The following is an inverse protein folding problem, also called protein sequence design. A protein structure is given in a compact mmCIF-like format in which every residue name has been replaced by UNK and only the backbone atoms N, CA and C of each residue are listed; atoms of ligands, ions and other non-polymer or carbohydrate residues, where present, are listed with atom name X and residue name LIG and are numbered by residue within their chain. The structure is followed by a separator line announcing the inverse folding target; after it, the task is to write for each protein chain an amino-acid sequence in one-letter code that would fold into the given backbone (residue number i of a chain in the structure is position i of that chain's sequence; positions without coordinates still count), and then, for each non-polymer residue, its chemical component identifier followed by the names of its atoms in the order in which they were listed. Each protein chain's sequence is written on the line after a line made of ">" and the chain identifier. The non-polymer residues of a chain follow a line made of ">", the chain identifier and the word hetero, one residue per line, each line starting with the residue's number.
data_IF_864524194622
#
_entry.id   IF_864524194622
#
_cell.length_a   1.000
_cell.length_b   1.000
_cell.length_c   1.000
_cell.angle_alpha   90.00
_cell.angle_beta   90.00
_cell.angle_gamma   90.00
#
_symmetry.space_group_name_H-M   'P 1'
#
loop_
_entity.id
_entity.type
_entity.pdbx_description
1 polymer ?
#
# COMPACT_ATOMS: atom_id res chain seq x y z
N UNK A 1 23.89 -21.13 -44.82
CA UNK A 1 24.91 -19.93 -45.30
C UNK A 1 24.50 -18.65 -45.64
N UNK A 2 23.10 -18.09 -45.27
CA UNK A 2 22.78 -16.92 -45.82
C UNK A 2 22.70 -16.33 -44.64
N UNK A 3 22.27 -16.44 -43.71
CA UNK A 3 21.32 -15.90 -41.92
C UNK A 3 23.08 -15.35 -41.87
N UNK A 4 23.84 -16.72 -41.79
CA UNK A 4 25.29 -16.42 -41.18
C UNK A 4 26.07 -15.06 -41.98
N UNK A 5 25.78 -14.83 -43.14
CA UNK A 5 26.67 -13.66 -43.68
C UNK A 5 25.58 -12.32 -43.78
N UNK A 6 24.57 -11.89 -43.53
CA UNK A 6 23.76 -10.69 -43.59
C UNK A 6 23.31 -10.37 -42.11
N UNK A 7 23.90 -10.65 -40.65
CA UNK A 7 23.66 -10.41 -39.67
C UNK A 7 22.33 -10.06 -38.99
N UNK A 8 22.04 -10.02 -38.00
CA UNK A 8 20.92 -9.98 -37.41
C UNK A 8 20.24 -8.48 -37.73
N UNK A 9 20.47 -7.91 -38.48
CA UNK A 9 19.89 -6.43 -39.30
C UNK A 9 18.39 -6.88 -40.03
N UNK A 10 18.29 -8.01 -40.48
CA UNK A 10 17.08 -8.23 -41.39
C UNK A 10 16.22 -9.16 -40.27
N UNK A 11 16.36 -9.21 -39.12
CA UNK A 11 15.46 -9.78 -38.63
C UNK A 11 14.12 -9.47 -37.82
N UNK A 12 14.37 -8.01 -37.84
CA UNK A 12 13.28 -6.92 -37.55
C UNK A 12 12.36 -6.82 -38.53
N UNK A 13 12.45 -6.40 -39.29
CA UNK A 13 12.04 -6.33 -40.72
C UNK A 13 11.16 -7.70 -41.39
N UNK A 14 11.62 -8.86 -41.29
CA UNK A 14 10.95 -10.46 -40.81
C UNK A 14 10.53 -10.39 -40.23
N UNK A 15 10.56 -10.08 -39.26
CA UNK A 15 9.54 -10.21 -37.85
C UNK A 15 7.99 -9.31 -38.63
N UNK A 16 8.39 -8.36 -38.33
CA UNK A 16 7.34 -7.09 -38.65
C UNK A 16 6.33 -7.47 -40.25
N UNK A 17 6.96 -8.71 -41.49
CA UNK A 17 6.47 -8.65 -42.53
C UNK A 17 5.83 -10.41 -42.19
N UNK A 18 6.40 -11.38 -41.08
CA UNK A 18 5.33 -12.13 -40.85
C UNK A 18 4.14 -11.66 -39.66
N UNK A 19 4.34 -10.98 -38.64
CA UNK A 19 3.48 -10.29 -38.23
C UNK A 19 1.89 -9.88 -39.09
N UNK A 20 2.27 -9.70 -40.01
CA UNK A 20 1.58 -9.07 -40.92
C UNK A 20 0.92 -10.10 -42.20
N UNK A 21 1.21 -11.45 -42.30
CA UNK A 21 1.07 -12.55 -43.06
C UNK A 21 0.08 -13.49 -42.42
N UNK A 22 -1.43 -13.76 -41.99
CA UNK A 22 -2.19 -14.45 -41.63
C UNK A 22 -2.42 -15.95 -41.77
N UNK A 23 -1.67 -16.25 -42.77
CA UNK A 23 -2.03 -17.93 -43.55
C UNK A 23 -1.03 -18.96 -42.69
N UNK A 24 -0.25 -18.76 -41.93
CA UNK A 24 0.95 -20.06 -41.28
C UNK A 24 0.88 -19.72 -40.01
N UNK A 25 0.94 -18.66 -38.85
CA UNK A 25 1.05 -18.06 -38.08
C UNK A 25 2.33 -19.18 -37.12
N UNK A 26 1.67 -20.36 -36.90
CA UNK A 26 2.48 -21.31 -36.32
C UNK A 26 3.53 -21.82 -36.68
N UNK A 27 3.51 -22.22 -38.04
CA UNK A 27 4.81 -23.02 -39.25
C UNK A 27 5.57 -21.62 -39.00
N UNK A 28 5.21 -20.95 -39.33
CA UNK A 28 6.02 -19.59 -39.49
C UNK A 28 6.75 -18.90 -38.25
N UNK A 29 6.11 -19.32 -36.83
CA UNK A 29 6.57 -19.27 -35.64
C UNK A 29 7.60 -20.09 -35.40
N UNK A 30 7.47 -21.59 -35.83
CA UNK A 30 8.42 -22.82 -35.31
C UNK A 30 9.78 -22.48 -36.02
N UNK A 31 9.53 -21.82 -37.51
CA UNK A 31 10.53 -21.94 -38.52
C UNK A 31 11.22 -20.87 -38.07
N UNK A 32 10.85 -19.71 -37.08
CA UNK A 32 11.71 -18.62 -36.75
C UNK A 32 12.38 -18.99 -35.22
N UNK A 33 11.12 -19.47 -34.55
CA UNK A 33 12.46 -20.16 -33.28
C UNK A 33 13.10 -20.95 -33.70
N UNK A 34 13.21 -21.80 -34.51
CA UNK A 34 14.24 -23.02 -35.20
C UNK A 34 15.44 -22.29 -35.42
N UNK A 35 15.16 -20.88 -36.56
CA UNK A 35 16.23 -20.10 -36.84
C UNK A 35 16.95 -19.40 -36.13
N UNK A 36 16.39 -18.73 -34.87
CA UNK A 36 17.04 -18.30 -33.79
C UNK A 36 18.08 -19.27 -32.87
N UNK A 37 17.75 -20.54 -32.76
CA UNK A 37 18.39 -21.91 -31.88
C UNK A 37 19.19 -21.89 -32.44
N UNK A 38 19.53 -21.86 -34.26
CA UNK A 38 20.53 -22.01 -35.19
C UNK A 38 21.44 -21.05 -34.94
N UNK A 39 21.35 -19.81 -34.45
CA UNK A 39 22.62 -19.06 -34.35
C UNK A 39 23.37 -19.02 -33.20
N UNK A 40 24.43 -19.56 -33.49
CA UNK A 40 26.02 -19.50 -32.75
C UNK A 40 26.15 -18.29 -32.31
N UNK A 41 26.64 -17.32 -32.65
CA UNK A 41 26.81 -15.92 -32.34
C UNK A 41 25.82 -15.06 -32.33
N UNK A 42 25.68 -14.13 -31.89
CA UNK A 42 24.62 -12.85 -31.80
C UNK A 42 23.51 -13.89 -31.18
N UNK A 43 22.89 -14.32 -31.04
CA UNK A 43 21.53 -15.47 -30.02
C UNK A 43 20.68 -15.03 -29.31
N UNK A 44 21.78 -13.80 -28.47
CA UNK A 44 21.09 -13.37 -27.18
C UNK A 44 20.55 -11.88 -28.03
N UNK A 45 21.24 -10.93 -28.89
CA UNK A 45 20.93 -9.88 -29.16
C UNK A 45 19.85 -10.03 -31.05
N UNK A 46 19.96 -11.65 -31.24
CA UNK A 46 18.48 -11.23 -32.08
C UNK A 46 16.95 -12.13 -31.35
N UNK A 47 17.59 -12.88 -30.42
CA UNK A 47 16.12 -12.92 -29.45
C UNK A 47 15.52 -11.91 -28.53
N UNK A 48 16.58 -10.36 -28.24
CA UNK A 48 16.04 -9.59 -27.66
C UNK A 48 15.54 -8.63 -28.71
N UNK A 49 15.74 -8.43 -30.20
CA UNK A 49 15.39 -7.99 -30.97
C UNK A 49 13.82 -8.34 -31.50
N UNK A 50 13.88 -9.52 -31.47
CA UNK A 50 12.38 -10.14 -31.99
C UNK A 50 11.77 -10.14 -30.63
N UNK A 51 11.85 -10.39 -29.75
CA UNK A 51 10.69 -9.81 -28.24
C UNK A 51 10.48 -8.79 -28.41
N UNK A 52 11.20 -7.41 -28.69
CA UNK A 52 11.06 -5.71 -28.41
C UNK A 52 10.60 -5.57 -29.62
N UNK A 53 10.25 -6.44 -30.82
CA UNK A 53 9.38 -5.76 -31.95
C UNK A 53 7.86 -6.19 -31.35
N UNK A 54 8.05 -7.99 -30.74
CA UNK A 54 6.78 -8.61 -30.42
C UNK A 54 5.67 -7.76 -29.34
N UNK A 55 6.98 -7.65 -28.34
CA UNK A 55 6.47 -6.69 -27.02
C UNK A 55 5.73 -5.14 -27.34
N UNK A 56 6.54 -4.56 -28.61
CA UNK A 56 6.14 -3.32 -29.46
C UNK A 56 4.39 -3.57 -29.80
N UNK A 57 4.51 -4.59 -30.62
CA UNK A 57 2.70 -4.77 -31.06
C UNK A 57 1.95 -5.05 -29.81
N UNK A 58 2.42 -6.28 -29.25
CA UNK A 58 1.55 -6.32 -28.22
C UNK A 58 0.52 -5.56 -27.08
N UNK A 59 1.60 -4.17 -27.15
CA UNK A 59 1.49 -3.60 -26.38
C UNK A 59 0.39 -2.11 -26.62
N UNK A 60 0.24 -2.69 -28.02
CA UNK A 60 -0.90 -1.28 -28.31
C UNK A 60 -2.46 -2.23 -28.60
N UNK A 61 -2.26 -3.63 -28.43
CA UNK A 61 -3.69 -4.55 -27.86
C UNK A 61 -4.76 -3.96 -26.76
N UNK A 62 -5.94 -3.79 -26.84
CA UNK A 62 -6.69 -3.76 -25.61
C UNK A 62 -6.41 -4.82 -24.77
N UNK A 63 -6.75 -4.05 -23.64
CA UNK A 63 -6.20 -5.26 -22.36
C UNK A 63 -8.09 -5.87 -22.21
N UNK A 64 -8.21 -6.72 -21.80
CA UNK A 64 -9.65 -7.15 -21.49
C UNK A 64 -10.09 -7.19 -20.07
N UNK A 65 -11.24 -6.67 -20.00
CA UNK A 65 -11.45 -5.95 -18.16
C UNK A 65 -12.71 -7.00 -17.87
N UNK A 66 -12.43 -8.39 -18.82
CA UNK A 66 -14.14 -9.39 -18.18
C UNK A 66 -13.53 -10.63 -18.56
N UNK A 67 -13.89 -11.71 -18.09
CA UNK A 67 -13.58 -12.78 -18.03
C UNK A 67 -14.76 -13.55 -19.73
N UNK A 68 -15.32 -12.75 -19.87
CA UNK A 68 -15.87 -12.56 -21.21
C UNK A 68 -15.62 -12.21 -22.70
N UNK A 69 -15.01 -11.01 -22.31
CA UNK A 69 -13.94 -10.28 -23.23
C UNK A 69 -12.20 -11.22 -23.35
N UNK A 70 -11.68 -11.90 -22.58
CA UNK A 70 -11.13 -12.27 -22.29
C UNK A 70 -10.83 -14.08 -23.17
N UNK A 71 -12.48 -14.77 -22.80
CA UNK A 71 -12.98 -15.78 -23.80
C UNK A 71 -13.17 -15.40 -25.36
N UNK A 72 -13.37 -14.41 -25.39
CA UNK A 72 -13.51 -14.03 -26.68
C UNK A 72 -12.50 -13.30 -27.34
N UNK A 73 -11.61 -13.00 -27.02
CA UNK A 73 -10.03 -12.71 -27.35
C UNK A 73 -10.33 -11.87 -28.68
N UNK A 74 -10.82 -11.03 -28.91
CA UNK A 74 -11.41 -10.52 -29.81
C UNK A 74 -10.23 -9.81 -30.82
N UNK A 75 -9.66 -9.38 -29.84
CA UNK A 75 -8.08 -8.61 -30.29
C UNK A 75 -6.75 -9.50 -30.43
N UNK A 76 -7.06 -10.62 -30.23
CA UNK A 76 -5.95 -11.77 -29.91
C UNK A 76 -4.90 -11.77 -28.98
N UNK A 77 -5.31 -10.62 -27.93
CA UNK A 77 -3.87 -10.44 -27.25
C UNK A 77 -3.80 -11.81 -25.90
N UNK A 78 -4.65 -12.38 -25.51
CA UNK A 78 -5.13 -13.52 -24.93
C UNK A 78 -3.56 -14.45 -25.72
N UNK A 79 -3.92 -15.04 -26.71
CA UNK A 79 -3.99 -15.92 -27.36
C UNK A 79 -1.85 -15.74 -28.17
N UNK A 80 -2.22 -14.11 -28.37
CA UNK A 80 -0.97 -13.48 -28.64
C UNK A 80 0.37 -13.65 -27.34
N UNK A 81 -0.45 -13.61 -26.07
CA UNK A 81 0.64 -14.05 -24.78
C UNK A 81 1.33 -15.07 -24.43
N UNK A 82 -0.20 -16.18 -25.13
CA UNK A 82 0.61 -17.86 -25.12
C UNK A 82 1.47 -18.22 -25.79
N UNK A 83 1.25 -17.34 -27.44
CA UNK A 83 2.03 -17.66 -28.14
C UNK A 83 3.43 -17.07 -27.75
N UNK A 84 3.50 -16.55 -27.31
CA UNK A 84 4.90 -15.53 -26.80
C UNK A 84 5.44 -16.12 -25.67
N UNK A 85 4.80 -16.75 -24.76
CA UNK A 85 5.15 -17.83 -24.02
C UNK A 85 5.73 -19.18 -24.48
N UNK A 86 5.02 -19.23 -25.48
CA UNK A 86 5.50 -20.85 -26.19
C UNK A 86 6.99 -20.59 -26.83
N UNK A 87 6.64 -19.53 -27.58
CA UNK A 87 7.93 -19.29 -28.28
C UNK A 87 9.33 -18.72 -27.08
N UNK A 88 9.23 -18.07 -25.97
CA UNK A 88 10.15 -17.95 -25.09
C UNK A 88 10.72 -19.05 -24.53
N UNK A 89 9.72 -20.04 -23.81
CA UNK A 89 10.07 -21.70 -23.42
C UNK A 89 11.30 -22.01 -24.08
N UNK A 90 11.56 -22.38 -24.98
CA UNK A 90 12.69 -22.86 -25.30
C UNK A 90 14.02 -22.37 -24.65
N UNK A 91 14.00 -21.21 -25.15
CA UNK A 91 15.74 -20.10 -25.22
C UNK A 91 15.40 -20.30 -23.23
N UNK A 92 14.93 -20.15 -22.07
CA UNK A 92 14.26 -20.41 -20.83
C UNK A 92 15.11 -21.50 -20.68
N UNK A 93 14.38 -22.59 -20.88
CA UNK A 93 14.52 -23.73 -20.53
C UNK A 93 16.44 -24.14 -21.05
N UNK A 94 16.86 -23.64 -22.13
CA UNK A 94 18.25 -23.83 -22.76
C UNK A 94 18.94 -23.33 -21.45
N UNK A 95 18.40 -21.98 -21.45
CA UNK A 95 19.81 -21.45 -20.01
C UNK A 95 19.42 -22.13 -18.68
N UNK A 96 18.22 -23.00 -18.14
CA UNK A 96 18.29 -23.76 -16.85
C UNK A 96 18.91 -24.85 -17.08
N UNK A 97 19.06 -25.77 -18.38
CA UNK A 97 19.95 -26.66 -18.58
C UNK A 97 21.43 -26.45 -18.43
N UNK A 98 22.03 -25.17 -18.88
CA UNK A 98 23.22 -25.39 -18.22
C UNK A 98 23.96 -24.84 -17.26
N UNK A 99 22.86 -23.85 -16.38
CA UNK A 99 23.37 -23.76 -14.90
C UNK A 99 23.56 -25.12 -14.29
N UNK A 100 22.89 -25.87 -14.28
CA UNK A 100 23.02 -27.59 -13.85
C UNK A 100 24.80 -27.95 -13.78
N UNK A 101 25.63 -27.90 -15.03
CA UNK A 101 26.52 -28.33 -15.34
C UNK A 101 27.62 -27.56 -15.77
N UNK A 102 28.06 -26.88 -16.23
CA UNK A 102 28.57 -25.55 -16.57
C UNK A 102 28.87 -24.27 -16.17
N UNK A 103 29.68 -23.67 -16.00
CA UNK A 103 30.12 -22.01 -15.90
C UNK A 103 29.33 -21.66 -17.12
N UNK A 104 28.56 -20.33 -16.35
CA UNK A 104 27.72 -19.25 -17.33
C UNK A 104 28.70 -18.74 -17.88
N UNK A 105 27.92 -18.84 -19.34
CA UNK A 105 29.13 -18.18 -20.80
C UNK A 105 28.59 -16.54 -20.68
N UNK A 106 29.51 -15.84 -21.33
CA UNK A 106 28.59 -14.37 -21.48
C UNK A 106 27.63 -14.33 -22.32
N UNK A 107 27.64 -15.04 -23.35
CA UNK A 107 26.25 -15.09 -24.34
C UNK A 107 25.23 -15.56 -23.38
N UNK A 108 25.09 -16.27 -22.61
CA UNK A 108 24.02 -17.04 -21.78
C UNK A 108 23.57 -16.01 -20.74
N UNK A 109 24.22 -15.03 -20.58
CA UNK A 109 24.40 -13.93 -19.10
C UNK A 109 23.57 -13.22 -20.19
N UNK A 110 23.68 -12.58 -21.66
CA UNK A 110 23.29 -11.24 -21.96
C UNK A 110 22.00 -12.23 -22.90
N UNK A 111 21.69 -13.35 -23.23
CA UNK A 111 20.66 -14.21 -23.40
C UNK A 111 19.76 -14.16 -22.07
N UNK A 112 19.82 -13.89 -21.18
CA UNK A 112 19.23 -13.90 -19.52
C UNK A 112 18.73 -12.48 -19.87
N UNK A 113 19.73 -11.50 -19.50
CA UNK A 113 19.40 -10.38 -19.83
C UNK A 113 18.36 -9.76 -20.67
N UNK A 114 18.40 -9.98 -22.23
CA UNK A 114 17.47 -9.77 -23.65
C UNK A 114 16.39 -10.49 -22.67
N UNK A 115 16.03 -11.62 -22.17
CA UNK A 115 14.37 -12.49 -22.03
C UNK A 115 14.35 -11.71 -20.64
N UNK A 116 14.85 -11.43 -19.86
CA UNK A 116 14.28 -10.49 -18.71
C UNK A 116 13.92 -9.13 -18.54
N UNK A 117 14.76 -8.49 -19.77
CA UNK A 117 14.18 -7.30 -19.93
C UNK A 117 12.90 -6.84 -20.32
N UNK A 118 12.53 -7.79 -21.42
CA UNK A 118 11.28 -8.20 -21.87
C UNK A 118 10.01 -8.84 -21.11
N UNK A 119 10.25 -9.66 -20.33
CA UNK A 119 9.06 -10.15 -19.44
C UNK A 119 9.17 -9.62 -18.30
N UNK A 120 10.23 -8.93 -17.45
CA UNK A 120 10.39 -7.72 -16.10
C UNK A 120 11.61 -7.26 -16.39
N UNK A 121 11.55 -6.00 -17.09
CA UNK A 121 12.39 -4.73 -17.22
C UNK A 121 13.65 -4.79 -16.05
N UNK A 122 13.74 -5.67 -15.21
CA UNK A 122 14.80 -5.60 -13.97
C UNK A 122 15.11 -6.70 -13.34
N UNK A 123 15.16 -8.23 -13.46
CA UNK A 123 15.35 -9.62 -12.62
C UNK A 123 16.57 -9.82 -13.30
N UNK A 124 18.11 -9.67 -12.18
CA UNK A 124 19.26 -10.10 -12.35
C UNK A 124 19.30 -11.70 -10.95
N UNK A 125 17.95 -11.13 -10.20
CA UNK A 125 17.68 -11.79 -9.05
C UNK A 125 16.82 -12.21 -8.73
N UNK A 126 16.71 -13.38 -7.49
CA UNK A 126 15.50 -14.08 -7.23
C UNK A 126 14.38 -13.47 -6.71
N UNK A 127 13.12 -13.43 -7.16
CA UNK A 127 11.85 -12.82 -6.76
C UNK A 127 11.87 -11.88 -4.95
N UNK A 128 12.64 -12.87 -3.96
CA UNK A 128 12.71 -11.51 -3.12
C UNK A 128 13.66 -10.73 -3.47
N UNK A 129 14.55 -11.56 -4.06
CA UNK A 129 15.85 -10.02 -4.33
C UNK A 129 15.47 -9.43 -5.48
N UNK A 130 14.35 -9.26 -6.30
CA UNK A 130 13.54 -8.48 -6.61
C UNK A 130 12.93 -7.93 -5.58
N UNK A 131 11.79 -7.86 -5.08
CA UNK A 131 10.83 -7.33 -4.61
C UNK A 131 11.42 -6.63 -3.40
N UNK A 132 12.40 -7.18 -2.38
CA UNK A 132 12.87 -6.51 -1.23
C UNK A 132 14.41 -6.27 -1.39
N UNK A 133 14.88 -6.59 -2.00
CA UNK A 133 16.62 -6.27 -1.73
C UNK A 133 17.04 -4.68 -2.75
N UNK A 134 16.07 -4.94 -4.61
CA UNK A 134 15.90 -3.83 -5.24
C UNK A 134 16.18 -2.55 -4.27
N UNK A 135 15.53 -2.05 -3.12
CA UNK A 135 15.71 -1.15 -2.55
C UNK A 135 16.60 -1.01 -1.53
N UNK A 136 17.69 -1.66 -0.87
CA UNK A 136 18.74 -1.98 -0.69
C UNK A 136 20.43 -2.03 -1.12
N UNK A 137 19.98 -2.16 -2.68
CA UNK A 137 21.13 -2.24 -3.33
C UNK A 137 21.07 -0.93 -4.70
N UNK A 138 21.60 0.22 -4.31
CA UNK A 138 21.56 1.22 -5.25
C UNK A 138 22.49 0.61 -6.57
N UNK A 139 21.90 0.16 -7.81
CA UNK A 139 22.55 -0.02 -9.13
C UNK A 139 22.34 0.74 -10.11
N UNK A 140 23.13 1.57 -10.92
CA UNK A 140 23.37 2.48 -12.02
C UNK A 140 22.79 2.05 -13.01
N UNK A 141 21.68 3.03 -13.33
CA UNK A 141 21.18 3.50 -14.31
C UNK A 141 20.69 2.47 -15.68
N UNK A 142 19.43 2.61 -15.93
CA UNK A 142 18.47 3.25 -17.20
C UNK A 142 16.88 2.60 -16.46
N UNK A 143 16.26 3.66 -17.16
CA UNK A 143 14.70 3.68 -17.02
C UNK A 143 14.23 2.94 -15.75
N UNK A 144 14.43 3.96 -14.78
CA UNK A 144 13.76 3.78 -13.54
C UNK A 144 12.25 3.78 -13.27
N UNK A 145 11.46 3.91 -13.72
CA UNK A 145 10.41 3.91 -13.59
C UNK A 145 9.35 3.31 -14.26
N UNK A 146 9.91 2.58 -15.21
CA UNK A 146 8.72 1.12 -15.67
C UNK A 146 9.53 0.00 -15.31
N UNK A 147 11.21 0.15 -14.30
CA UNK A 147 11.22 -1.07 -13.38
C UNK A 147 10.56 -1.25 -11.98
N UNK A 148 10.01 0.33 -11.88
CA UNK A 148 9.25 0.25 -10.32
C UNK A 148 8.07 -0.11 -11.23
N UNK A 149 7.55 -0.14 -12.00
CA UNK A 149 5.41 -0.44 -12.31
C UNK A 149 5.96 -1.71 -12.05
N UNK A 150 7.09 -1.95 -13.38
CA UNK A 150 6.46 -4.23 -13.23
C UNK A 150 7.20 -4.47 -11.81
N UNK A 151 7.90 -3.92 -11.36
CA UNK A 151 8.19 -4.07 -9.73
C UNK A 151 6.53 -4.83 -9.01
N UNK A 152 5.82 -3.65 -9.16
CA UNK A 152 4.98 -3.32 -8.01
C UNK A 152 3.75 -4.49 -9.19
N UNK A 153 3.85 -4.29 -10.40
CA UNK A 153 2.59 -5.36 -11.11
C UNK A 153 3.18 -7.21 -10.42
N UNK A 154 4.32 -6.86 -10.78
CA UNK A 154 5.07 -8.72 -9.55
C UNK A 154 4.67 -8.71 -8.39
N UNK A 155 4.69 -7.84 -7.78
CA UNK A 155 4.35 -7.87 -6.03
C UNK A 155 2.33 -8.30 -6.33
N UNK A 156 1.82 -7.41 -6.97
CA UNK A 156 0.51 -8.23 -6.62
C UNK A 156 0.32 -9.58 -7.46
N UNK A 157 1.07 -10.07 -8.28
CA UNK A 157 0.91 -11.49 -9.06
C UNK A 157 1.10 -12.30 -8.00
N UNK A 158 2.29 -11.44 -7.37
CA UNK A 158 2.86 -13.07 -5.67
C UNK A 158 1.74 -13.10 -4.61
N UNK A 159 1.83 -11.81 -4.28
CA UNK A 159 1.16 -11.43 -2.69
C UNK A 159 -0.50 -11.46 -3.25
N UNK A 160 -0.98 -11.11 -4.04
CA UNK A 160 -2.81 -11.18 -4.15
C UNK A 160 -3.36 -12.74 -4.85
N UNK A 161 -2.38 -12.71 -6.10
CA UNK A 161 -2.62 -13.84 -7.22
C UNK A 161 -2.57 -14.86 -6.87
N UNK A 162 -0.95 -15.09 -5.68
CA UNK A 162 -0.41 -16.47 -4.63
C UNK A 162 0.43 -16.71 -5.84
N UNK A 163 0.89 -15.81 -7.38
CA UNK A 163 1.34 -17.25 -7.93
C UNK A 163 3.07 -17.31 -7.55
N UNK A 164 3.74 -18.48 -7.35
CA UNK A 164 4.59 -19.34 -6.80
C UNK A 164 5.43 -18.43 -5.25
N UNK A 165 4.40 -18.12 -4.68
CA UNK A 165 4.36 -18.52 -3.32
C UNK A 165 4.82 -19.37 -2.63
N UNK A 166 4.97 -20.37 -2.88
CA UNK A 166 5.84 -21.77 -3.08
C UNK A 166 7.44 -21.30 -2.74
N UNK A 167 7.99 -20.72 -3.59
CA UNK A 167 8.85 -19.97 -3.80
C UNK A 167 9.25 -19.30 -2.48
N UNK A 168 8.59 -18.24 -2.30
CA UNK A 168 8.89 -17.29 -1.17
C UNK A 168 9.30 -17.62 0.10
N UNK A 169 9.76 -17.08 0.93
CA UNK A 169 10.68 -17.22 2.52
C UNK A 169 9.34 -16.77 2.84
N UNK A 170 9.18 -17.43 4.38
CA UNK A 170 8.57 -17.20 5.22
C UNK A 170 8.74 -15.85 5.85
N UNK A 171 7.90 -14.56 5.97
CA UNK A 171 8.77 -13.30 6.04
C UNK A 171 7.32 -13.00 7.49
N UNK A 172 7.52 -11.87 8.26
CA UNK A 172 6.89 -11.18 9.22
C UNK A 172 6.00 -10.54 8.42
N UNK A 173 4.38 -10.45 8.70
CA UNK A 173 3.73 -9.67 7.96
C UNK A 173 3.78 -7.87 8.00
N UNK A 174 4.49 -7.42 8.84
CA UNK A 174 5.09 -5.67 9.24
C UNK A 174 6.18 -5.54 8.13
N UNK A 175 7.07 -6.36 8.19
CA UNK A 175 7.99 -6.40 7.12
C UNK A 175 7.18 -6.46 5.33
N UNK A 176 6.57 -7.31 5.20
CA UNK A 176 6.16 -7.68 4.03
C UNK A 176 5.22 -6.18 3.46
N UNK A 177 4.31 -5.76 4.58
CA UNK A 177 3.95 -4.65 4.00
C UNK A 177 4.55 -3.02 4.50
N UNK A 178 5.63 -2.82 4.94
CA UNK A 178 6.82 -2.43 4.62
C UNK A 178 7.55 -2.17 3.13
N UNK A 179 7.60 -3.16 2.85
CA UNK A 179 8.75 -3.23 1.66
C UNK A 179 7.12 -3.18 0.26
N UNK A 180 6.01 -4.12 0.33
CA UNK A 180 4.69 -3.77 -0.65
C UNK A 180 4.55 -1.88 -0.57
N UNK A 181 4.37 -1.52 0.90
CA UNK A 181 4.44 0.18 -0.05
C UNK A 181 4.52 1.29 -0.65
N UNK A 182 5.68 0.94 -0.88
CA UNK A 182 6.65 1.19 -2.05
C UNK A 182 6.23 1.29 -3.44
N UNK A 183 5.46 -0.22 -3.54
CA UNK A 183 4.65 -1.17 -4.85
C UNK A 183 2.95 -0.22 -4.87
N UNK A 184 2.79 -0.10 -3.60
CA UNK A 184 1.48 0.51 -3.49
C UNK A 184 1.35 1.36 -4.14
N UNK A 185 2.49 2.68 -3.19
CA UNK A 185 2.50 4.12 -3.61
C UNK A 185 2.58 4.70 -4.91
N UNK A 186 3.72 3.49 -6.03
CA UNK A 186 3.81 3.46 -7.21
C UNK A 186 2.00 2.89 -8.14
N UNK A 187 1.61 2.05 -7.68
CA UNK A 187 0.39 1.96 -8.36
C UNK A 187 -1.00 2.66 -8.11
N UNK A 188 -1.37 3.42 -6.96
CA UNK A 188 -2.14 4.18 -6.77
C UNK A 188 -1.89 5.66 -7.13
N UNK A 189 -0.30 6.09 -7.77
CA UNK A 189 -0.17 7.27 -8.58
C UNK A 189 -0.54 6.81 -9.42
N UNK A 190 -0.95 6.05 -10.39
CA UNK A 190 -1.65 5.51 -12.10
C UNK A 190 -2.72 5.55 -12.23
N UNK A 191 -3.02 5.38 -13.36
CA UNK A 191 -4.64 5.51 -14.36
C UNK A 191 -5.29 3.87 -13.64
N UNK A 192 -7.10 4.40 -14.02
CA UNK A 192 -7.81 3.42 -13.40
C UNK A 192 -7.05 2.00 -13.34
N UNK A 193 -6.73 1.13 -14.44
CA UNK A 193 -6.16 -0.17 -14.36
C UNK A 193 -5.20 -0.62 -13.02
N UNK A 194 -4.65 0.29 -12.64
CA UNK A 194 -3.18 0.18 -11.83
C UNK A 194 -4.15 0.40 -10.20
N UNK A 195 -5.06 1.16 -9.90
CA UNK A 195 -5.68 1.77 -8.90
C UNK A 195 -5.95 -0.07 -8.43
N UNK A 196 -6.77 -0.59 -8.97
CA UNK A 196 -7.29 -1.60 -8.48
C UNK A 196 -6.38 -2.74 -8.00
N UNK A 197 -5.40 -2.88 -8.71
CA UNK A 197 -4.22 -3.61 -7.97
C UNK A 197 -3.55 -3.09 -6.94
N UNK A 198 -3.14 -1.64 -6.76
CA UNK A 198 -2.53 -1.28 -5.94
C UNK A 198 -3.91 -1.57 -4.29
N UNK A 199 -5.09 -0.61 -4.64
CA UNK A 199 -6.13 -1.31 -3.33
C UNK A 199 -5.98 -2.63 -3.21
N UNK A 200 -5.87 -3.49 -4.25
CA UNK A 200 -5.88 -4.96 -3.61
C UNK A 200 -4.52 -5.43 -2.83
N UNK A 201 -3.04 -4.56 -3.53
CA UNK A 201 -1.97 -5.48 -2.50
C UNK A 201 -2.15 -4.67 -1.26
N UNK A 202 -2.60 -2.76 -0.99
CA UNK A 202 -2.96 -2.31 0.20
C UNK A 202 -3.61 -3.19 0.89
N UNK A 203 -4.77 -4.08 1.02
CA UNK A 203 -5.96 -4.72 1.72
C UNK A 203 -5.17 -6.09 1.63
N UNK A 204 -4.31 -6.91 1.10
CA UNK A 204 -3.72 -8.34 1.49
C UNK A 204 -2.72 -7.94 2.36
N UNK A 205 -1.77 -7.10 1.72
CA UNK A 205 -0.42 -6.46 2.99
C UNK A 205 -1.15 -6.39 4.00
N UNK A 206 -2.03 -5.78 4.47
CA UNK A 206 -2.80 -5.51 5.74
C UNK A 206 -3.37 -6.51 6.41
N UNK A 207 -4.70 -6.92 5.37
CA UNK A 207 -5.19 -8.54 6.48
C UNK A 207 -4.06 -9.48 7.60
N UNK A 208 -2.90 -9.72 7.15
CA UNK A 208 -1.81 -10.16 7.78
C UNK A 208 -1.11 -9.24 9.25
N UNK A 209 -1.51 -8.08 9.85
CA UNK A 209 -1.26 -7.34 10.66
C UNK A 209 -2.10 -7.17 11.43
N UNK A 210 -1.85 -6.93 12.95
CA UNK A 210 -2.64 -7.35 14.09
C UNK A 210 -3.45 -5.76 13.76
N UNK A 211 -4.49 -5.92 14.16
CA UNK A 211 -4.99 -4.28 14.86
C UNK A 211 -4.18 -3.79 16.13
N UNK A 212 -3.94 -2.05 15.95
CA UNK A 212 -3.33 -1.80 16.60
C UNK A 212 -2.09 -1.90 16.53
N UNK A 213 -1.22 -2.85 15.80
CA UNK A 213 -0.21 -3.06 16.45
C UNK A 213 0.87 -2.28 15.57
N UNK A 214 1.02 -1.50 14.41
CA UNK A 214 2.04 -0.63 13.86
C UNK A 214 2.27 0.26 14.32
N UNK A 215 3.35 0.40 14.65
CA UNK A 215 4.33 1.69 15.61
C UNK A 215 4.87 2.72 14.79
N UNK A 216 4.51 4.08 15.90
CA UNK A 216 4.47 5.43 14.50
C UNK A 216 5.64 5.40 14.16
N UNK A 217 6.80 4.97 14.34
CA UNK A 217 8.09 5.07 13.54
C UNK A 217 7.96 4.27 12.10
N UNK A 218 7.29 3.49 11.86
CA UNK A 218 7.54 3.01 10.54
C UNK A 218 6.34 4.63 9.66
N UNK A 219 5.71 4.90 10.04
CA UNK A 219 5.47 6.54 9.32
C UNK A 219 6.47 7.75 8.99
N UNK A 220 7.63 7.42 9.34
CA UNK A 220 8.43 7.76 8.96
C UNK A 220 9.10 7.83 7.51
N UNK A 221 8.52 6.40 7.60
CA UNK A 221 9.42 5.96 5.87
C UNK A 221 8.26 6.58 4.73
N UNK A 222 8.95 7.20 3.27
CA UNK A 222 8.51 7.91 2.54
C UNK A 222 7.43 7.38 1.92
N UNK A 223 7.27 5.75 1.38
CA UNK A 223 6.25 4.74 1.44
C UNK A 223 4.60 4.82 2.49
N UNK A 224 5.12 5.20 3.58
CA UNK A 224 4.15 5.10 4.40
C UNK A 224 3.44 6.75 4.79
N UNK A 225 4.51 7.95 4.07
CA UNK A 225 3.28 9.20 3.57
C UNK A 225 3.04 9.11 2.09
N UNK A 226 3.51 8.45 0.90
CA UNK A 226 3.11 8.39 -0.52
C UNK A 226 2.05 8.37 -0.71
N UNK A 227 2.11 6.49 -0.32
CA UNK A 227 0.74 5.70 -0.42
C UNK A 227 -0.54 5.88 0.34
N UNK A 228 -0.55 6.65 1.18
CA UNK A 228 -1.69 7.14 2.08
C UNK A 228 -2.51 8.52 1.22
N UNK A 229 -1.72 8.80 0.97
CA UNK A 229 -1.37 10.42 0.45
C UNK A 229 -2.18 9.60 -1.36
N UNK A 230 -1.39 9.44 -1.64
CA UNK A 230 -2.12 8.51 -3.32
C UNK A 230 -3.81 7.89 -3.24
N UNK A 231 -3.26 7.45 -2.22
CA UNK A 231 -4.97 6.62 -1.54
C UNK A 231 -6.03 7.63 -1.51
N UNK A 232 -5.83 8.86 -0.83
CA UNK A 232 -6.24 10.20 -0.52
C UNK A 232 -6.96 10.83 -1.92
N UNK A 233 -5.76 10.80 -2.48
CA UNK A 233 -6.16 11.05 -3.75
C UNK A 233 -7.07 10.64 -4.72
N UNK A 234 -7.15 9.42 -4.76
CA UNK A 234 -8.41 8.17 -5.12
C UNK A 234 -9.54 8.40 -4.81
N UNK A 235 -9.82 8.57 -3.17
CA UNK A 235 -11.06 8.78 -2.38
C UNK A 235 -11.66 10.26 -2.89
N UNK A 236 -10.91 11.28 -3.38
CA UNK A 236 -11.08 12.79 -3.51
C UNK A 236 -11.31 12.85 -5.37
N UNK A 237 -10.67 12.42 -6.26
CA UNK A 237 -10.40 12.67 -7.31
C UNK A 237 -11.00 11.72 -8.52
N UNK A 238 -10.98 10.49 -7.63
CA UNK A 238 -11.07 9.19 -8.71
C UNK A 238 -12.56 8.77 -9.03
N UNK A 239 -12.92 9.20 -10.44
CA UNK A 239 -14.17 9.26 -11.08
C UNK A 239 -15.17 8.01 -10.79
N UNK A 240 -14.28 6.75 -10.41
CA UNK A 240 -15.08 5.16 -10.44
C UNK A 240 -15.75 5.71 -9.11
N UNK A 241 -17.04 5.27 -8.78
CA UNK A 241 -17.32 5.18 -7.52
C UNK A 241 -17.35 3.83 -6.85
N UNK A 242 -16.99 3.20 -7.51
CA UNK A 242 -16.60 1.62 -6.79
C UNK A 242 -14.81 1.91 -5.98
N UNK A 243 -14.18 2.10 -7.42
CA UNK A 243 -12.74 2.49 -6.41
C UNK A 243 -12.68 3.33 -5.22
N UNK A 244 -13.78 4.81 -5.17
CA UNK A 244 -13.85 5.02 -4.28
C UNK A 244 -14.43 4.37 -2.95
N UNK A 245 -15.17 3.70 -3.23
CA UNK A 245 -15.66 3.11 -1.90
C UNK A 245 -14.91 1.70 -1.18
N UNK A 246 -14.04 1.05 -2.18
CA UNK A 246 -13.28 -0.21 -2.22
C UNK A 246 -11.97 0.61 -1.26
N UNK A 247 -11.33 2.12 -1.96
CA UNK A 247 -10.35 2.87 -1.50
C UNK A 247 -10.68 3.10 -0.21
N UNK A 248 -11.78 3.14 0.31
CA UNK A 248 -12.52 3.61 2.02
C UNK A 248 -12.28 2.87 2.50
N UNK A 249 -12.86 1.56 2.26
CA UNK A 249 -12.48 0.10 3.39
C UNK A 249 -10.41 -0.31 3.30
N UNK A 250 -9.76 -0.19 2.46
CA UNK A 250 -8.47 0.36 2.25
C UNK A 250 -8.12 1.19 3.34
N UNK A 251 -8.91 1.94 3.77
CA UNK A 251 -8.10 2.96 4.55
C UNK A 251 -8.71 3.36 5.03
N UNK A 252 -9.59 3.12 5.73
CA UNK A 252 -10.22 2.65 7.50
C UNK A 252 -9.33 1.18 7.95
N UNK A 253 -8.91 0.03 6.69
CA UNK A 253 -8.65 -1.30 7.36
C UNK A 253 -7.31 -0.59 7.64
N UNK A 254 -6.13 0.35 6.76
CA UNK A 254 -5.15 0.98 7.20
C UNK A 254 -5.07 1.18 9.02
N UNK A 255 -6.14 2.47 9.11
CA UNK A 255 -6.25 3.11 10.35
C UNK A 255 -6.54 2.13 11.39
N UNK A 256 -7.46 0.91 10.99
CA UNK A 256 -7.08 0.26 12.36
C UNK A 256 -5.87 -0.33 12.74
N UNK A 257 -4.90 -0.81 11.84
CA UNK A 257 -4.01 -1.26 11.74
C UNK A 257 -3.15 -0.17 12.94
N UNK A 258 -3.02 1.23 12.50
CA UNK A 258 -2.02 1.72 13.65
C UNK A 258 -2.10 1.74 14.51
N UNK A 259 -1.41 1.92 15.61
CA UNK A 259 -1.16 2.15 17.20
C UNK A 259 -1.77 3.06 17.40
N UNK A 260 -2.06 3.96 18.78
CA UNK A 260 -2.73 5.35 18.78
C UNK A 260 -1.91 6.02 18.73
N UNK A 261 -0.36 6.62 19.02
CA UNK A 261 0.62 7.25 18.80
C UNK A 261 0.79 7.40 16.76
N UNK A 262 0.89 6.22 16.23
CA UNK A 262 0.76 6.20 14.74
C UNK A 262 -0.52 7.13 13.96
N UNK A 263 -2.05 6.73 14.57
CA UNK A 263 -3.20 7.27 14.53
C UNK A 263 -3.18 8.65 14.61
N UNK A 264 -2.47 9.21 15.52
CA UNK A 264 -1.93 10.48 16.08
C UNK A 264 -1.40 11.09 14.21
N UNK A 265 0.25 11.04 14.42
CA UNK A 265 0.85 11.44 13.32
C UNK A 265 0.40 11.02 12.09
N UNK A 266 -0.61 10.16 11.60
CA UNK A 266 -1.49 9.77 10.88
C UNK A 266 -2.55 11.37 10.49
N UNK A 267 -3.11 10.97 11.23
CA UNK A 267 -4.24 12.27 10.91
C UNK A 267 -3.78 13.46 10.53
N UNK A 268 -2.93 13.54 11.33
CA UNK A 268 -2.14 14.99 11.68
C UNK A 268 -1.32 15.50 10.21
N UNK A 269 -0.64 14.36 9.56
CA UNK A 269 -0.68 13.99 8.10
C UNK A 269 -2.14 14.72 7.03
N UNK A 270 -2.68 14.10 7.31
CA UNK A 270 -3.97 14.16 6.27
C UNK A 270 -4.80 15.82 6.65
N UNK A 271 -4.99 15.96 8.05
CA UNK A 271 -5.25 17.74 7.95
C UNK A 271 -4.23 18.45 6.93
N UNK A 272 -3.49 18.46 6.77
CA UNK A 272 -2.65 19.11 5.61
C UNK A 272 -3.40 19.30 4.23
N UNK A 273 -4.29 18.28 4.01
CA UNK A 273 -5.10 18.26 2.67
C UNK A 273 -5.90 19.11 2.71
N UNK A 274 -6.56 19.89 3.66
CA UNK A 274 -8.02 20.92 3.51
C UNK A 274 -9.25 20.21 2.87
N UNK A 275 -9.10 18.97 2.77
CA UNK A 275 -10.41 18.40 2.12
C UNK A 275 -11.64 18.02 2.98
N UNK A 276 -12.77 18.70 3.09
CA UNK A 276 -13.56 18.82 4.04
C UNK A 276 -13.88 17.30 4.09
N UNK A 277 -14.47 16.51 3.00
CA UNK A 277 -15.02 15.27 3.26
C UNK A 277 -14.06 14.38 4.02
N UNK A 278 -12.78 14.60 3.84
CA UNK A 278 -11.71 13.78 4.16
C UNK A 278 -11.14 14.35 6.02
N UNK A 279 -11.43 15.50 6.01
CA UNK A 279 -11.61 16.19 7.67
C UNK A 279 -12.77 15.40 8.34
N UNK A 280 -13.86 15.49 7.81
CA UNK A 280 -15.17 15.09 8.03
C UNK A 280 -14.80 13.64 8.79
N UNK A 281 -14.10 13.16 7.70
CA UNK A 281 -14.02 10.82 7.57
C UNK A 281 -13.07 11.16 9.25
N UNK A 282 -12.20 11.96 9.59
CA UNK A 282 -11.21 12.09 10.37
C UNK A 282 -11.92 11.73 11.66
N UNK A 283 -12.88 13.46 11.54
CA UNK A 283 -13.84 13.61 13.12
C UNK A 283 -14.34 12.56 13.56
N UNK A 284 -14.47 11.72 12.39
CA UNK A 284 -16.10 10.76 12.37
C UNK A 284 -15.23 9.29 13.00
N UNK A 285 -14.08 9.21 12.81
CA UNK A 285 -13.09 8.13 13.30
C UNK A 285 -12.50 8.57 14.91
N UNK A 286 -12.47 10.08 15.05
CA UNK A 286 -12.55 10.23 16.13
C UNK A 286 -13.12 10.02 17.26
N UNK A 287 -14.51 10.54 16.42
CA UNK A 287 -16.21 11.15 17.58
C UNK A 287 -16.21 8.93 17.85
N UNK A 288 -15.96 8.01 17.04
CA UNK A 288 -16.54 6.62 17.26
C UNK A 288 -15.50 5.97 17.85
N UNK A 289 -13.97 6.58 18.18
CA UNK A 289 -13.12 5.85 19.04
C UNK A 289 -13.51 6.45 20.56
N UNK A 290 -14.19 7.70 20.85
CA UNK A 290 -14.51 8.46 21.50
C UNK A 290 -15.92 7.77 22.36
N UNK A 291 -16.90 7.39 21.21
CA UNK A 291 -18.44 6.77 21.34
C UNK A 291 -18.12 5.05 22.49
N UNK A 292 -17.09 4.44 21.63
CA UNK A 292 -16.52 3.50 22.44
C UNK A 292 -15.39 3.30 23.72
N UNK A 293 -15.31 4.61 24.20
CA UNK A 293 -14.86 5.19 25.32
C UNK A 293 -15.91 4.98 26.05
N UNK A 294 -17.19 5.86 25.69
CA UNK A 294 -18.81 5.81 26.87
C UNK A 294 -19.24 4.59 26.60
N UNK A 295 -19.21 3.53 26.30
CA UNK A 295 -19.34 2.26 26.67
C UNK A 295 -18.50 1.50 27.72
N UNK A 296 -17.40 2.33 27.73
CA UNK A 296 -16.45 1.62 28.85
C UNK A 296 -16.70 2.20 29.85
N UNK A 297 -17.33 3.51 30.00
CA UNK A 297 -17.86 4.12 31.70
C UNK A 297 -18.92 3.40 31.97
N UNK A 298 -19.42 2.79 31.18
CA UNK A 298 -21.07 2.02 31.61
C UNK A 298 -20.92 0.91 31.65
N UNK A 299 -19.97 0.17 31.48
CA UNK A 299 -18.97 -0.72 32.00
C UNK A 299 -18.68 -0.97 33.26
N UNK A 300 -17.80 0.18 33.85
CA UNK A 300 -16.98 0.86 34.80
C UNK A 300 -18.42 0.84 36.29
N UNK A 301 -19.06 2.04 35.37
CA UNK A 301 -20.72 1.41 36.22
C UNK A 301 -20.95 0.36 36.73
N UNK A 302 -21.37 -0.35 35.80
CA UNK A 302 -21.76 -1.83 35.83
C UNK A 302 -20.56 -2.48 37.18
N UNK A 303 -19.99 -2.72 36.75
CA UNK A 303 -18.59 -3.45 38.06
C UNK A 303 -18.89 -2.65 38.83
N UNK A 304 -18.33 -1.26 39.08
CA UNK A 304 -18.59 -0.62 40.41
C UNK A 304 -20.15 -1.47 41.28
N UNK A 305 -21.12 -1.01 40.55
CA UNK A 305 -22.79 -1.39 41.02
C UNK A 305 -22.39 -2.94 41.28
N UNK A 306 -21.70 -4.17 40.75
CA UNK A 306 -21.88 -5.36 41.18
C UNK A 306 -20.67 -5.51 42.69
N UNK A 307 -19.63 -4.62 42.50
CA UNK A 307 -18.81 -4.76 43.65
C UNK A 307 -19.66 -4.11 45.04
N UNK A 308 -20.82 -3.09 44.92
CA UNK A 308 -20.56 -2.33 45.99
C UNK A 308 -22.00 -3.18 46.96
N UNK A 309 -22.93 -3.70 45.88
CA UNK A 309 -24.20 -4.29 45.94
C UNK A 309 -24.91 -5.80 46.81
N UNK A 310 -23.82 -6.43 46.31
CA UNK A 310 -23.67 -7.93 46.31
C UNK A 310 -23.66 -8.63 47.50
N UNK A 311 -24.13 -8.85 48.19
CA UNK A 311 -23.91 -9.63 49.39
C UNK A 311 -24.11 -11.46 49.31
N UNK A 312 -24.93 -11.42 48.36
CA UNK A 312 -25.21 -12.90 47.98
C UNK A 312 -24.11 -13.62 46.69
N UNK A 313 -23.42 -12.42 45.97
CA UNK A 313 -21.96 -12.86 44.78
C UNK A 313 -20.55 -12.84 45.70
N UNK A 314 -20.82 -12.37 46.78
CA UNK A 314 -19.58 -12.26 48.03
C UNK A 314 -20.14 -14.08 48.83
N UNK A 315 -20.80 -14.30 48.50
CA UNK A 315 -21.20 -15.92 49.63
C UNK A 315 -20.68 -16.83 48.43
N UNK A 316 -20.91 -17.16 47.23
CA UNK A 316 -20.53 -18.01 46.13
C UNK A 316 -18.80 -17.28 46.02
N UNK A 317 -17.68 -18.16 46.55
CA UNK A 317 -16.51 -17.58 46.89
C UNK A 317 -15.78 -17.64 44.62
N UNK A 318 -16.03 -18.78 44.49
CA UNK A 318 -16.13 -19.22 43.11
C UNK A 318 -16.27 -18.41 41.77
N UNK A 319 -17.09 -17.27 42.18
CA UNK A 319 -17.82 -16.27 41.42
C UNK A 319 -17.41 -15.38 41.65
N UNK A 320 -17.08 -15.00 42.94
CA UNK A 320 -16.63 -13.63 43.55
C UNK A 320 -15.26 -13.91 42.94
N UNK A 321 -14.36 -14.63 43.10
CA UNK A 321 -12.63 -14.60 42.38
C UNK A 321 -12.93 -14.50 40.99
N UNK A 322 -13.75 -14.81 40.42
CA UNK A 322 -13.34 -14.84 38.81
C UNK A 322 -13.99 -13.23 38.62
N UNK A 323 -14.84 -12.64 39.15
CA UNK A 323 -15.11 -11.39 38.98
C UNK A 323 -13.85 -10.35 39.63
N UNK A 324 -13.50 -10.87 40.70
CA UNK A 324 -12.22 -10.08 41.22
C UNK A 324 -10.88 -10.14 39.93
N UNK A 325 -10.97 -11.30 38.95
CA UNK A 325 -9.94 -11.72 38.31
C UNK A 325 -10.37 -10.65 36.86
N UNK A 326 -11.82 -10.60 36.40
CA UNK A 326 -11.84 -9.90 36.06
C UNK A 326 -11.99 -8.51 35.86
N UNK A 327 -12.25 -7.77 37.08
CA UNK A 327 -11.86 -6.89 37.17
C UNK A 327 -10.43 -6.35 37.18
N UNK A 328 -9.72 -6.87 37.54
CA UNK A 328 -8.19 -6.93 38.02
C UNK A 328 -7.74 -6.83 36.68
N UNK A 329 -7.52 -7.78 35.17
CA UNK A 329 -7.74 -7.48 34.33
C UNK A 329 -8.14 -6.59 33.58
N UNK A 330 -9.02 -6.17 33.47
CA UNK A 330 -10.13 -5.09 33.15
C UNK A 330 -9.21 -3.43 33.03
N UNK A 331 -9.25 -3.41 34.43
CA UNK A 331 -8.51 -2.04 34.80
C UNK A 331 -7.47 -1.95 34.90
N UNK A 332 -6.67 -2.81 34.88
CA UNK A 332 -4.81 -2.95 33.96
C UNK A 332 -5.26 -2.88 33.01
N UNK A 333 -5.97 -2.93 32.08
CA UNK A 333 -5.55 -2.74 30.88
C UNK A 333 -6.39 -1.21 30.25
N UNK A 334 -7.78 -0.94 31.04
CA UNK A 334 -8.20 0.72 30.85
C UNK A 334 -7.03 1.56 31.55
N UNK A 335 -6.14 1.17 32.74
CA UNK A 335 -5.06 2.02 33.01
C UNK A 335 -4.37 2.80 32.00
N UNK A 336 -3.87 1.77 31.19
CA UNK A 336 -2.63 1.66 30.00
C UNK A 336 -3.33 2.24 29.19
N UNK A 337 -4.64 1.85 28.63
CA UNK A 337 -5.26 2.82 27.29
C UNK A 337 -5.75 4.15 27.74
N UNK A 338 -6.16 4.36 29.31
CA UNK A 338 -6.47 5.75 29.32
C UNK A 338 -4.77 6.94 29.47
N UNK A 339 -3.75 6.28 30.07
CA UNK A 339 -2.10 6.97 30.29
C UNK A 339 -1.71 7.18 28.88
N UNK A 340 -2.04 6.87 28.13
CA UNK A 340 -1.75 6.50 26.33
C UNK A 340 -2.66 7.71 26.09
N UNK A 341 -4.12 7.46 26.04
CA UNK A 341 -4.95 8.26 25.45
C UNK A 341 -4.35 9.70 25.87
N UNK A 342 -4.30 10.07 27.31
CA UNK A 342 -4.28 10.78 28.33
C UNK A 342 -3.05 11.70 27.57
N UNK A 343 -1.89 10.78 27.20
CA UNK A 343 -0.84 11.60 26.40
C UNK A 343 -1.00 11.96 25.31
N UNK A 344 -1.34 11.17 24.70
CA UNK A 344 -1.97 11.93 23.16
C UNK A 344 -2.62 13.39 23.15
N UNK A 345 -3.90 13.28 23.84
CA UNK A 345 -4.63 14.52 23.97
C UNK A 345 -4.45 15.83 23.99
N UNK A 346 -3.33 15.31 25.53
CA UNK A 346 -2.50 17.04 26.31
C UNK A 346 -1.61 16.90 24.76
N UNK A 347 -0.90 16.43 24.33
CA UNK A 347 0.07 16.32 23.43
C UNK A 347 -0.66 17.68 21.95
N UNK A 348 -1.64 16.67 21.45
CA UNK A 348 -2.16 17.50 20.66
C UNK A 348 -3.23 19.22 21.20
N UNK A 349 -3.53 19.04 22.10
CA UNK A 349 -4.37 20.03 22.66
C UNK A 349 -2.95 21.54 23.17
N UNK A 350 -1.54 21.05 23.17
CA UNK A 350 -0.29 22.03 23.17
C UNK A 350 -0.28 22.35 22.06
N UNK A 351 -0.21 21.35 20.71
CA UNK A 351 0.09 21.95 19.55
C UNK A 351 -0.67 22.92 19.33
N UNK A 352 -1.51 22.82 18.91
CA UNK A 352 -3.10 23.56 19.16
C UNK A 352 -2.61 24.99 19.39
N UNK A 353 -2.45 25.09 21.06
CA UNK A 353 -2.01 26.70 21.26
C UNK A 353 -0.58 26.88 20.60
N UNK A 354 0.17 26.41 20.35
CA UNK A 354 1.33 26.89 19.90
C UNK A 354 1.57 27.02 18.37
N UNK A 355 0.46 26.56 17.22
CA UNK A 355 -0.03 27.27 15.96
C UNK A 355 -0.53 28.22 16.27
N UNK A 356 -1.38 28.55 16.92
CA UNK A 356 -2.46 29.54 16.92
C UNK A 356 -1.52 30.73 17.72
N UNK A 357 -0.40 30.51 18.67
CA UNK A 357 0.54 31.36 18.84
C UNK A 357 1.85 32.09 18.06
N UNK A 358 1.84 30.93 17.00
CA UNK A 358 2.47 31.41 15.81
C UNK A 358 1.76 31.91 14.79
N UNK A 359 1.04 32.10 14.91
CA UNK A 359 -0.64 32.78 13.85
C UNK A 359 -0.60 33.82 14.56
N UNK A 360 -0.48 33.88 15.88
CA UNK A 360 -1.22 35.08 16.39
C UNK A 360 0.31 35.93 16.31
N UNK A 361 1.77 35.61 16.24
CA UNK A 361 2.55 36.15 16.43
C UNK A 361 2.87 36.70 14.46
N UNK A 362 2.83 36.00 14.00
CA UNK A 362 2.89 36.08 11.88
C UNK A 362 1.92 37.40 11.96
N UNK A 363 0.54 37.09 12.39
CA UNK A 363 -0.59 37.99 12.25
C UNK A 363 -0.12 39.74 12.69
N UNK A 364 0.49 39.68 14.13
CA UNK A 364 0.99 40.92 14.98
C UNK A 364 2.18 41.17 13.72
N UNK A 365 2.78 40.76 13.10
CA UNK A 365 3.89 41.27 12.91
C UNK A 365 3.51 41.40 11.09
N UNK A 366 2.73 40.88 10.54
CA UNK A 366 1.96 41.77 8.91
C UNK A 366 1.31 42.73 9.43
N UNK A 367 0.71 42.98 10.48
CA UNK A 367 0.05 44.28 11.00
C UNK A 367 1.13 45.49 11.46
N UNK A 368 2.33 45.00 11.59
CA UNK A 368 3.21 46.15 11.79
C UNK A 368 3.83 46.13 10.24
N UNK A 369 4.43 45.27 9.40
CA UNK A 369 3.93 45.71 8.11
C UNK A 369 3.48 46.41 7.28
N UNK A 370 2.06 45.84 7.57
CA UNK A 370 0.63 46.84 6.93
C UNK A 370 -0.12 48.00 6.83
N UNK A 371 0.49 48.14 7.93
CA UNK A 371 0.53 49.76 8.17
C UNK A 371 1.06 51.05 6.93
N UNK A 372 2.10 50.25 5.71
CA UNK A 372 2.40 50.65 5.03
C UNK A 372 1.86 50.34 3.66
N UNK A 373 0.58 49.88 3.34
CA UNK A 373 -0.25 49.49 2.09
C UNK A 373 -1.61 49.43 2.58
N UNK A 374 -2.46 50.34 2.73
CA UNK A 374 -4.15 50.23 2.48
C UNK A 374 -4.65 49.58 1.54
N UNK A 375 -5.76 48.85 1.56
CA UNK A 375 -7.29 48.48 0.79
C UNK A 375 -6.91 47.59 -0.30
N UNK A 376 -7.72 46.30 -0.07
CA UNK A 376 -8.58 45.94 -0.83
C UNK A 376 -9.54 44.69 -0.48
N UNK A 377 -10.98 44.70 -1.25
CA UNK A 377 -12.29 44.29 -0.55
C UNK A 377 -12.36 42.88 -0.67
N UNK A 378 -13.26 42.67 0.22
CA UNK A 378 -13.81 41.06 0.69
C UNK A 378 -13.67 39.87 -0.34
N UNK A 379 -14.04 38.62 0.35
CA UNK A 379 -14.74 37.78 0.01
C UNK A 379 -14.55 36.58 0.76
N UNK A 380 -15.97 37.11 1.87
CA UNK A 380 -16.56 35.74 2.51
C UNK A 380 -16.79 34.66 1.87
N UNK A 381 -16.60 33.73 2.38
CA UNK A 381 -17.46 32.02 2.31
C UNK A 381 -17.10 30.96 3.12
N UNK A 382 -18.00 31.02 4.21
CA UNK A 382 -17.46 29.68 5.36
C UNK A 382 -18.12 28.39 5.46
N UNK A 383 -16.83 27.39 5.58
CA UNK A 383 -17.78 26.17 6.71
C UNK A 383 -15.75 25.87 7.41
N UNK A 384 -15.21 26.60 8.20
CA UNK A 384 -13.91 26.19 9.35
C UNK A 384 -14.75 25.53 10.34
N UNK A 385 -14.81 24.01 10.77
CA UNK A 385 -14.63 24.03 12.29
C UNK A 385 -13.58 25.36 12.95
N UNK A 386 -13.65 26.16 13.46
CA UNK A 386 -13.03 26.81 14.27
C UNK A 386 -12.28 26.32 14.86
N UNK A 387 -10.86 26.81 14.94
CA UNK A 387 -9.76 26.10 15.92
C UNK A 387 -10.36 26.09 17.60
N UNK A 388 -11.20 26.98 17.76
CA UNK A 388 -11.70 27.12 19.14
C UNK A 388 -12.59 25.61 19.33
N UNK A 389 -13.16 25.09 18.30
CA UNK A 389 -14.52 24.12 18.12
C UNK A 389 -13.60 22.79 18.30
N UNK A 390 -12.53 22.66 17.54
CA UNK A 390 -11.73 21.96 17.69
C UNK A 390 -11.10 21.67 19.14
N UNK A 391 -10.25 22.73 19.63
CA UNK A 391 -9.64 22.40 21.03
C UNK A 391 -10.97 22.12 22.41
N UNK A 392 -12.39 22.41 22.16
CA UNK A 392 -13.43 22.26 22.70
C UNK A 392 -13.44 20.57 22.95
N UNK A 393 -13.56 19.90 21.93
CA UNK A 393 -13.68 18.41 21.24
C UNK A 393 -12.46 17.56 22.03
N UNK A 394 -11.19 18.12 21.69
CA UNK A 394 -10.10 18.01 22.90
C UNK A 394 -10.02 17.97 24.13
N UNK A 395 -9.97 19.07 24.41
CA UNK A 395 -10.42 19.16 25.93
C UNK A 395 -11.71 18.49 26.11
N UNK A 396 -12.92 17.87 25.61
CA UNK A 396 -14.00 17.15 25.94
C UNK A 396 -13.33 15.45 26.48
N UNK A 397 -12.56 15.17 25.28
CA UNK A 397 -11.95 13.65 25.53
C UNK A 397 -11.15 13.63 26.75
N UNK A 398 -10.59 14.40 27.09
CA UNK A 398 -9.51 14.70 28.18
C UNK A 398 -9.92 14.54 29.60
N UNK A 399 -11.11 15.48 29.87
CA UNK A 399 -12.34 15.40 31.03
C UNK A 399 -13.10 14.08 30.84
N UNK A 400 -13.66 13.50 29.65
CA UNK A 400 -14.15 12.15 29.85
C UNK A 400 -12.90 11.29 30.07
N UNK A 401 -11.25 11.12 30.18
CA UNK A 401 -10.61 10.07 30.40
C UNK A 401 -10.09 10.63 31.89
N UNK A 402 -10.42 12.01 32.77
CA UNK A 402 -10.14 11.80 33.91
C UNK A 402 -11.66 11.28 35.08
N UNK A 403 -12.94 11.37 33.93
CA UNK A 403 -13.59 10.71 34.88
C UNK A 403 -14.01 9.42 34.65
N UNK A 404 -13.04 8.55 34.05
CA UNK A 404 -12.69 7.18 33.45
C UNK A 404 -11.86 6.73 34.74
N UNK A 405 -10.92 7.69 34.72
CA UNK A 405 -9.96 7.06 36.30
C UNK A 405 -10.42 7.17 37.45
N UNK A 406 -11.20 8.48 37.70
CA UNK A 406 -11.68 8.53 38.79
C UNK A 406 -12.57 7.25 38.97
N UNK A 407 -13.75 6.83 38.29
CA UNK A 407 -14.41 5.99 38.04
C UNK A 407 -13.15 4.37 38.03
N UNK A 408 -11.81 4.46 37.94
CA UNK A 408 -11.38 3.20 38.20
C UNK A 408 -10.82 3.00 39.68
N UNK A 409 -10.68 4.46 40.03
CA UNK A 409 -9.84 4.33 41.32
C UNK A 409 -10.72 3.96 42.32
N UNK A 410 -12.36 4.68 42.03
CA UNK A 410 -13.42 4.31 43.04
C UNK A 410 -13.46 2.92 43.28
N UNK A 411 -13.41 2.11 41.80
CA UNK A 411 -13.83 0.97 42.03
C UNK A 411 -12.71 0.35 43.01
N UNK A 412 -11.41 0.36 42.62
CA UNK A 412 -10.70 -0.03 43.42
C UNK A 412 -10.74 -0.06 45.10
N UNK A 413 -10.93 1.41 45.54
CA UNK A 413 -11.56 1.65 47.31
C UNK A 413 -12.40 0.60 47.40
N UNK A 414 -13.41 0.30 46.66
CA UNK A 414 -14.58 -0.50 47.10
C UNK A 414 -14.33 -1.97 46.97
N UNK A 415 -13.24 -2.35 46.25
CA UNK A 415 -12.11 -3.80 46.92
C UNK A 415 -10.94 -3.91 47.65
N UNK A 416 -10.45 -3.10 48.04
CA UNK A 416 -9.63 -2.80 49.34
C UNK A 416 -10.61 -2.94 50.42
#
# INVERSE_FOLDING_TARGET
>A
GIVKSMGCGLLAPLVDKLVTNKKSHDHCQAAFTQLLLQLDENRAAGVGLALSALHKQLSRLPVPYTQQQEEADEHGLCCCCVALATFTRPFVDGVKKKDENCNPTPEDDELKAEILKIILSAIRESLPGLLFFSSLRKFTTMDTDLSKESAACLAYLLFVQLIAMDTFPAVFPVFILQCNMEHISQLLSKKESHLLKGLALFAKSLEKVEDNSLPVGVLDLESFYSAPQNLRQVLTDCPIQHLRESGLKVFQLFINKLDAEAKHKFFCMLKTSHHAGVEGYIVNNIRSQIQSTIKIMESLNLLRYLLTRDKELKSDADVWEELCRIKDEYLKMLRVCISMSRAYYSAEMKALKEEQKLKAKVKEQARSTRLLKTITVKHDKVSHMSPEVQYQVLQSALVTFDLMESLVVRIDEITE
#
